data_IF_820610020892
#
_entry.id   IF_820610020892
#
_cell.length_a   1.000
_cell.length_b   1.000
_cell.length_c   1.000
_cell.angle_alpha   90.00
_cell.angle_beta   90.00
_cell.angle_gamma   90.00
#
_symmetry.space_group_name_H-M   'P 1'
#
loop_
_entity.id
_entity.type
_entity.pdbx_description
1 polymer ?
#
# COMPACT_ATOMS: atom_id res chain seq x y z
N UNK A 1 -5.47 71.42 -8.24
CA UNK A 1 -4.71 70.91 -7.64
C UNK A 1 -4.48 69.64 -6.38
N UNK A 2 -5.98 69.82 -5.68
CA UNK A 2 -5.81 69.04 -4.55
C UNK A 2 -6.01 67.44 -5.00
N UNK A 3 -6.83 67.44 -6.02
CA UNK A 3 -7.14 66.20 -6.81
C UNK A 3 -5.34 65.44 -7.48
N UNK A 4 -4.43 66.38 -8.23
CA UNK A 4 -3.79 65.52 -9.03
C UNK A 4 -3.12 65.25 -7.41
N UNK A 5 -2.76 65.80 -7.08
CA UNK A 5 -1.71 65.66 -5.88
C UNK A 5 -1.95 64.22 -4.90
N UNK A 6 -3.67 64.30 -4.41
CA UNK A 6 -4.12 62.93 -4.30
C UNK A 6 -3.94 61.72 -5.24
N UNK A 7 -3.74 61.91 -6.09
CA UNK A 7 -3.16 60.81 -7.38
C UNK A 7 -2.28 60.28 -7.11
N UNK A 8 -1.51 61.30 -7.58
CA UNK A 8 0.73 61.07 -7.30
C UNK A 8 0.86 60.39 -6.20
N UNK A 9 0.13 60.75 -4.80
CA UNK A 9 0.32 59.67 -3.16
C UNK A 9 -0.29 58.38 -3.54
N UNK A 10 -1.35 58.35 -4.13
CA UNK A 10 -1.73 57.36 -4.58
C UNK A 10 -0.69 56.47 -5.26
N UNK A 11 -0.50 56.70 -6.86
CA UNK A 11 0.75 56.42 -7.37
C UNK A 11 1.86 55.34 -6.24
N UNK A 12 2.41 56.99 -5.87
CA UNK A 12 3.51 56.40 -5.10
C UNK A 12 3.75 55.46 -4.34
N UNK A 13 2.49 55.20 -3.24
CA UNK A 13 1.75 54.45 -2.41
C UNK A 13 1.91 53.22 -2.86
N UNK A 14 1.25 52.52 -3.90
CA UNK A 14 1.22 51.97 -4.98
C UNK A 14 2.15 51.11 -5.53
N UNK A 15 3.12 52.03 -5.57
CA UNK A 15 4.64 51.22 -6.24
C UNK A 15 5.72 50.82 -5.22
N UNK A 16 5.34 51.73 -4.08
CA UNK A 16 6.46 51.41 -3.20
C UNK A 16 5.43 50.23 -2.32
N UNK A 17 4.20 50.43 -1.95
CA UNK A 17 3.72 48.43 -1.72
C UNK A 17 3.94 47.41 -3.07
N UNK A 18 4.03 47.63 -4.17
CA UNK A 18 4.30 46.52 -5.00
C UNK A 18 5.64 46.84 -4.75
N UNK A 19 6.58 47.50 -5.10
CA UNK A 19 8.16 46.82 -4.66
C UNK A 19 8.38 46.50 -3.32
N UNK A 20 7.53 46.51 -2.16
CA UNK A 20 7.83 45.57 -1.11
C UNK A 20 7.22 44.37 -1.05
N UNK A 21 6.31 44.05 -1.89
CA UNK A 21 5.69 42.48 -2.11
C UNK A 21 6.79 41.91 -3.30
N UNK A 22 7.59 42.61 -4.03
CA UNK A 22 8.86 41.57 -4.64
C UNK A 22 9.17 41.61 -4.23
N UNK A 23 10.38 42.43 -3.31
CA UNK A 23 11.22 42.22 -2.55
C UNK A 23 11.07 41.34 -1.67
N UNK A 24 9.88 41.77 -1.07
CA UNK A 24 9.15 40.28 -0.09
C UNK A 24 9.30 38.68 -0.91
N UNK A 25 8.67 38.85 -1.56
CA UNK A 25 8.67 37.38 -3.04
C UNK A 25 9.91 36.89 -3.21
N UNK A 26 11.12 38.07 -3.55
CA UNK A 26 12.08 37.58 -4.02
C UNK A 26 13.20 37.13 -2.96
N UNK A 27 12.77 37.78 -1.76
CA UNK A 27 13.21 37.01 -0.34
C UNK A 27 13.10 35.76 -0.19
N UNK A 28 11.74 35.72 -0.27
CA UNK A 28 11.02 34.37 0.33
C UNK A 28 11.62 33.43 -0.78
N UNK A 29 11.54 33.64 -2.11
CA UNK A 29 11.93 32.55 -2.82
C UNK A 29 13.23 32.79 -3.08
N UNK A 30 14.00 33.12 -1.99
CA UNK A 30 15.54 32.88 -1.98
C UNK A 30 15.91 32.31 -0.68
N UNK A 31 15.12 31.69 0.31
CA UNK A 31 15.41 31.15 1.49
C UNK A 31 14.21 30.09 1.45
N UNK A 32 14.66 28.91 0.77
CA UNK A 32 13.87 28.03 0.44
C UNK A 32 14.14 26.69 1.87
N UNK A 33 13.00 26.12 1.99
CA UNK A 33 13.42 25.01 3.27
C UNK A 33 14.39 23.94 2.84
N UNK A 34 14.61 23.37 1.30
CA UNK A 34 15.45 22.74 1.09
C UNK A 34 17.09 22.99 1.23
N UNK A 35 17.26 24.02 0.75
CA UNK A 35 18.57 24.92 0.89
C UNK A 35 19.39 24.53 2.00
N UNK A 36 18.55 24.57 3.42
CA UNK A 36 19.27 24.36 4.38
C UNK A 36 19.97 22.81 4.78
N UNK A 37 19.10 22.40 3.79
CA UNK A 37 18.99 20.46 4.06
C UNK A 37 20.71 20.49 3.55
N UNK A 38 20.84 21.06 1.45
CA UNK A 38 21.61 20.62 1.24
C UNK A 38 23.20 21.32 1.80
N UNK A 39 23.04 22.34 2.53
CA UNK A 39 24.14 22.95 3.43
C UNK A 39 24.84 22.37 4.64
N UNK A 40 23.16 22.16 4.89
CA UNK A 40 24.07 20.76 6.60
C UNK A 40 24.64 19.43 5.57
N UNK A 41 24.01 19.00 4.68
CA UNK A 41 24.66 18.11 4.11
C UNK A 41 25.73 18.25 3.81
N UNK A 42 26.22 19.24 3.03
CA UNK A 42 27.78 19.78 2.49
C UNK A 42 28.59 19.88 3.62
N UNK A 43 28.02 20.87 4.46
CA UNK A 43 28.67 20.97 5.88
C UNK A 43 29.20 19.58 6.42
N UNK A 44 28.23 18.95 6.83
CA UNK A 44 28.57 17.55 7.14
C UNK A 44 29.50 16.41 6.59
N UNK A 45 29.34 16.77 4.99
CA UNK A 45 30.09 16.17 3.77
C UNK A 45 32.05 16.68 4.13
N UNK A 46 31.95 18.09 3.88
CA UNK A 46 33.78 18.10 4.56
C UNK A 46 34.12 17.66 5.87
N UNK A 47 33.07 17.92 6.82
CA UNK A 47 33.56 17.06 8.70
C UNK A 47 33.79 15.88 7.71
N UNK A 48 33.20 14.71 7.13
CA UNK A 48 33.85 13.52 7.15
C UNK A 48 34.48 13.05 6.04
N UNK A 49 35.30 13.72 4.97
CA UNK A 49 35.93 13.61 4.34
C UNK A 49 37.34 13.59 4.47
N UNK A 50 37.64 12.67 4.50
CA UNK A 50 39.15 11.87 4.38
C UNK A 50 40.04 12.17 3.59
N UNK A 51 39.92 12.92 2.46
CA UNK A 51 40.72 13.11 1.38
C UNK A 51 40.86 14.30 1.02
N UNK A 52 41.59 15.30 0.57
CA UNK A 52 41.59 16.65 -0.61
C UNK A 52 40.72 16.29 -1.38
N UNK A 53 40.99 15.47 -2.28
CA UNK A 53 40.02 15.03 -3.59
C UNK A 53 38.40 14.99 -3.27
N UNK A 54 38.37 14.34 -2.05
CA UNK A 54 36.65 14.14 -1.08
C UNK A 54 36.40 15.90 -1.14
N UNK A 55 37.34 16.89 -0.33
CA UNK A 55 36.54 18.06 -0.15
C UNK A 55 36.80 18.42 -1.32
N UNK A 56 37.38 17.97 -1.82
CA UNK A 56 37.53 19.01 -3.44
C UNK A 56 35.85 19.12 -4.14
N UNK A 57 35.19 17.98 -3.90
CA UNK A 57 34.37 17.37 -4.41
C UNK A 57 32.85 17.98 -3.77
N UNK A 58 32.97 18.14 -2.84
CA UNK A 58 32.05 18.57 -1.83
C UNK A 58 31.89 20.14 -2.30
N UNK A 59 33.04 20.68 -2.06
CA UNK A 59 33.74 22.28 -2.44
C UNK A 59 32.19 22.26 -3.68
N UNK A 60 32.93 21.72 -4.99
CA UNK A 60 32.43 22.10 -6.25
C UNK A 60 30.52 21.53 -6.42
N UNK A 61 29.73 21.13 -4.97
CA UNK A 61 28.34 20.71 -5.45
C UNK A 61 27.82 22.20 -5.28
N UNK A 62 26.66 22.50 -6.21
CA UNK A 62 25.97 23.66 -6.28
C UNK A 62 25.00 23.21 -5.02
N UNK A 63 24.65 24.19 -4.38
CA UNK A 63 22.99 24.21 -3.72
C UNK A 63 21.89 24.74 -5.03
N UNK A 64 21.21 23.70 -5.50
CA UNK A 64 20.07 23.90 -6.29
C UNK A 64 18.91 22.72 -6.14
N UNK A 65 17.85 22.37 -6.56
CA UNK A 65 17.09 21.33 -6.57
C UNK A 65 17.76 20.56 -7.61
N UNK A 66 17.57 19.17 -6.94
CA UNK A 66 18.18 17.86 -7.64
C UNK A 66 16.90 17.18 -7.91
N UNK A 67 16.92 16.66 -8.95
CA UNK A 67 15.94 16.21 -10.28
C UNK A 67 16.44 14.83 -10.79
N UNK A 68 15.22 14.00 -10.03
CA UNK A 68 15.31 12.14 -10.67
C UNK A 68 14.37 12.71 -11.99
N UNK A 69 14.62 11.83 -13.18
CA UNK A 69 13.50 11.35 -13.70
C UNK A 69 13.74 10.03 -13.81
N UNK A 70 13.00 9.16 -13.69
CA UNK A 70 13.03 7.80 -13.90
C UNK A 70 12.88 7.61 -15.03
N UNK A 71 13.99 6.69 -15.85
CA UNK A 71 13.49 6.18 -17.14
C UNK A 71 12.14 5.24 -17.55
N UNK A 72 11.68 4.44 -15.91
CA UNK A 72 10.75 2.93 -16.53
C UNK A 72 9.45 3.78 -15.86
N UNK A 73 9.09 5.25 -15.46
CA UNK A 73 8.56 5.49 -14.76
C UNK A 73 7.51 6.52 -15.22
N UNK A 74 8.82 7.25 -16.10
CA UNK A 74 8.44 8.91 -16.41
C UNK A 74 7.72 9.95 -15.47
N UNK A 75 8.40 9.48 -13.87
CA UNK A 75 7.92 10.55 -13.12
C UNK A 75 9.09 11.51 -12.83
N UNK A 76 8.78 12.87 -12.45
CA UNK A 76 9.60 13.56 -11.78
C UNK A 76 9.88 13.46 -9.79
N UNK A 77 11.37 13.59 -9.83
CA UNK A 77 11.11 13.50 -8.42
C UNK A 77 12.70 14.05 -7.97
N UNK A 78 12.75 14.70 -6.63
CA UNK A 78 13.14 15.74 -6.27
C UNK A 78 13.50 15.52 -4.80
N UNK A 79 12.98 14.22 -4.39
CA UNK A 79 13.37 13.72 -3.02
C UNK A 79 14.68 14.00 -2.68
N UNK A 80 15.69 13.59 -3.60
CA UNK A 80 17.35 13.57 -3.21
C UNK A 80 17.49 14.92 -3.13
N UNK A 81 17.08 15.98 -3.31
CA UNK A 81 17.62 17.53 -2.99
C UNK A 81 17.40 17.52 -1.58
N UNK A 82 16.45 17.53 -0.70
CA UNK A 82 17.04 17.03 0.66
C UNK A 82 17.70 15.78 1.23
N UNK A 83 17.18 14.65 0.24
CA UNK A 83 17.98 13.06 0.78
C UNK A 83 19.05 12.99 0.70
N UNK A 84 20.03 14.07 -0.12
CA UNK A 84 21.22 14.35 -1.04
C UNK A 84 22.23 12.78 -0.41
N UNK A 85 22.11 12.09 0.62
CA UNK A 85 22.95 11.20 1.21
C UNK A 85 23.06 9.81 0.70
N UNK A 86 21.83 9.58 0.03
CA UNK A 86 20.72 8.25 -0.14
C UNK A 86 21.87 7.22 -1.33
N UNK A 87 22.74 7.81 -1.65
CA UNK A 87 23.90 6.72 -2.15
C UNK A 87 24.88 7.17 -1.72
N UNK A 88 25.42 8.05 -0.85
CA UNK A 88 26.81 8.17 0.02
C UNK A 88 27.55 7.09 1.09
N UNK A 89 28.39 6.48 0.42
CA UNK A 89 29.24 5.44 1.99
C UNK A 89 29.64 5.90 3.02
N UNK A 90 29.94 7.62 2.61
CA UNK A 90 30.37 8.18 4.33
C UNK A 90 29.47 8.47 4.95
N UNK A 91 27.83 8.16 4.78
CA UNK A 91 26.80 8.83 5.73
C UNK A 91 25.98 7.56 6.25
N UNK A 92 26.43 6.04 6.06
CA UNK A 92 25.86 4.76 6.87
C UNK A 92 25.10 5.42 7.96
N UNK A 93 25.82 5.34 8.59
CA UNK A 93 25.28 5.64 10.03
C UNK A 93 24.83 7.14 10.93
N UNK A 94 24.80 7.94 9.44
CA UNK A 94 24.10 9.51 10.06
C UNK A 94 22.52 9.49 10.50
N UNK A 95 22.63 10.65 11.17
CA UNK A 95 20.81 10.69 11.18
C UNK A 95 20.09 10.98 9.97
N UNK A 96 19.04 10.67 10.09
CA UNK A 96 18.20 10.97 8.87
C UNK A 96 17.90 12.97 8.47
N UNK A 97 17.58 13.51 7.74
CA UNK A 97 17.51 12.63 6.40
C UNK A 97 18.64 12.46 5.71
N UNK A 98 20.07 12.49 6.09
CA UNK A 98 21.69 12.62 5.94
C UNK A 98 21.84 10.97 5.69
N UNK A 99 21.01 10.46 6.54
CA UNK A 99 21.30 8.71 6.48
C UNK A 99 21.41 7.99 4.87
N UNK A 100 22.69 7.26 4.75
CA UNK A 100 22.47 6.59 3.16
C UNK A 100 21.43 5.53 2.94
N UNK A 101 20.93 5.14 1.93
CA UNK A 101 20.17 4.18 2.31
C UNK A 101 20.59 2.67 2.46
N UNK A 102 19.90 1.77 2.70
CA UNK A 102 19.81 0.35 2.79
C UNK A 102 20.40 -0.28 1.35
N UNK A 103 20.93 -1.35 1.25
CA UNK A 103 21.24 -1.82 0.08
C UNK A 103 20.18 -2.50 -0.83
N UNK A 104 19.39 -2.28 -0.84
CA UNK A 104 18.08 -2.59 -1.47
C UNK A 104 18.73 -1.77 -3.25
N UNK A 105 19.06 -0.21 -2.40
CA UNK A 105 19.40 0.21 -4.04
C UNK A 105 20.30 -0.09 -4.60
N UNK A 106 21.41 -1.24 -4.37
CA UNK A 106 22.29 -2.11 -5.22
C UNK A 106 21.42 -2.68 -6.12
N UNK A 107 19.94 -3.24 -5.98
CA UNK A 107 19.35 -3.99 -7.29
C UNK A 107 18.22 -2.70 -7.41
N UNK A 108 17.73 -1.82 -6.94
CA UNK A 108 16.96 -1.22 -6.75
C UNK A 108 17.18 0.49 -7.41
N UNK A 109 17.98 0.78 -8.06
CA UNK A 109 18.44 1.86 -7.96
C UNK A 109 17.36 3.33 -8.20
N UNK A 110 18.01 4.23 -7.14
CA UNK A 110 16.70 5.08 -7.16
C UNK A 110 17.04 6.00 -8.50
N UNK A 111 17.95 6.44 -9.66
CA UNK A 111 17.98 7.11 -10.88
C UNK A 111 17.20 6.22 -12.28
N UNK A 112 16.61 5.04 -11.98
CA UNK A 112 15.84 3.77 -12.56
C UNK A 112 14.47 3.94 -12.32
N UNK A 113 14.24 3.60 -10.94
CA UNK A 113 12.95 3.90 -10.49
C UNK A 113 12.45 4.56 -9.72
N UNK A 114 13.28 5.75 -9.05
CA UNK A 114 12.59 6.62 -8.47
C UNK A 114 12.38 6.26 -6.66
N UNK A 115 12.04 7.41 -5.52
CA UNK A 115 11.59 7.09 -4.51
C UNK A 115 10.18 7.07 -4.33
N UNK A 116 9.68 7.47 -4.96
CA UNK A 116 8.19 7.59 -4.79
C UNK A 116 7.16 6.02 -4.91
N UNK A 117 8.06 5.40 -5.76
CA UNK A 117 7.27 4.21 -6.44
C UNK A 117 7.68 3.52 -4.63
N UNK A 118 8.66 3.03 -4.40
CA UNK A 118 8.60 2.77 -2.47
C UNK A 118 8.28 3.42 -1.35
N UNK A 119 8.32 4.36 -1.24
CA UNK A 119 8.13 5.02 -0.46
C UNK A 119 6.53 5.93 -0.47
N UNK A 120 5.82 6.11 -1.37
CA UNK A 120 5.18 7.41 -1.62
C UNK A 120 5.66 8.54 -1.61
N UNK A 121 4.42 9.52 -0.86
CA UNK A 121 4.56 10.93 -1.47
C UNK A 121 4.99 11.75 -2.20
N UNK A 122 4.85 13.14 -2.87
CA UNK A 122 4.78 13.46 -3.70
C UNK A 122 6.50 14.21 -4.26
N UNK A 123 6.52 13.66 -5.38
CA UNK A 123 7.81 13.57 -5.67
C UNK A 123 8.23 14.82 -6.42
N UNK A 124 7.14 15.69 -6.64
CA UNK A 124 7.42 17.19 -7.02
C UNK A 124 7.73 18.10 -6.62
N UNK A 125 7.49 17.72 -5.11
CA UNK A 125 7.68 18.91 -3.80
C UNK A 125 9.04 19.06 -3.34
N UNK A 126 9.10 20.19 -2.61
CA UNK A 126 10.79 20.69 -2.90
C UNK A 126 10.01 20.70 -0.84
N UNK A 127 9.21 20.70 -0.41
CA UNK A 127 8.89 21.15 1.10
C UNK A 127 8.64 19.45 1.74
N UNK A 128 8.97 19.75 2.78
CA UNK A 128 8.67 18.35 3.94
C UNK A 128 7.70 17.89 3.99
N UNK A 129 6.29 19.26 4.10
CA UNK A 129 5.07 18.77 4.23
C UNK A 129 4.50 18.32 3.25
N UNK A 130 4.92 19.23 1.88
CA UNK A 130 4.17 18.54 0.37
C UNK A 130 4.64 16.89 -0.01
N UNK A 131 6.10 17.18 0.22
CA UNK A 131 7.01 15.93 -0.29
C UNK A 131 6.72 14.60 0.57
N UNK A 132 6.47 14.39 2.11
CA UNK A 132 6.01 13.89 3.02
C UNK A 132 4.36 13.54 2.81
N UNK A 133 3.64 14.24 2.00
CA UNK A 133 1.92 14.14 1.94
C UNK A 133 1.50 14.21 3.02
N UNK A 134 2.09 14.86 3.83
CA UNK A 134 1.42 15.53 5.40
C UNK A 134 0.55 16.58 5.05
N UNK A 135 -0.26 16.97 5.92
CA UNK A 135 -1.19 17.89 6.06
C UNK A 135 -2.45 17.87 4.88
N UNK A 136 -3.45 18.84 4.54
CA UNK A 136 -4.37 19.40 4.14
C UNK A 136 -4.11 19.14 2.45
N UNK A 137 -2.91 18.60 1.97
CA UNK A 137 -2.48 18.45 0.63
C UNK A 137 -3.25 17.49 0.08
N UNK A 138 -2.91 17.13 -1.05
CA UNK A 138 -3.94 16.47 -1.99
C UNK A 138 -3.12 15.62 -2.51
N UNK A 139 -1.79 15.35 -1.75
CA UNK A 139 -0.66 14.21 -1.91
C UNK A 139 -0.75 13.01 -0.85
N UNK A 140 -0.10 12.12 -1.77
CA UNK A 140 -0.48 10.90 -0.88
C UNK A 140 1.08 10.59 0.24
N UNK A 141 0.36 10.69 1.61
CA UNK A 141 1.25 10.41 2.89
C UNK A 141 2.33 9.26 2.64
N UNK A 142 3.10 9.05 2.60
CA UNK A 142 4.77 8.39 2.77
C UNK A 142 4.17 7.30 3.50
N UNK A 143 4.58 5.77 2.77
CA UNK A 143 4.23 4.70 3.48
C UNK A 143 5.70 4.63 4.25
N UNK A 144 5.64 4.20 5.71
CA UNK A 144 6.96 4.22 6.75
C UNK A 144 6.76 2.62 7.06
N UNK A 145 7.70 2.21 7.53
CA UNK A 145 7.81 0.80 8.40
C UNK A 145 7.32 -0.65 7.74
N UNK A 146 6.37 -1.27 8.13
CA UNK A 146 5.83 -2.33 7.26
C UNK A 146 4.44 -1.53 6.09
N UNK A 147 4.34 -0.53 6.39
CA UNK A 147 3.39 -0.14 5.14
C UNK A 147 4.30 -0.31 4.00
N UNK A 148 5.66 -0.09 3.46
CA UNK A 148 6.31 -0.18 2.30
C UNK A 148 6.05 -1.32 2.05
N UNK A 149 5.24 -2.62 2.72
CA UNK A 149 5.67 -3.93 1.91
C UNK A 149 4.02 -3.73 1.32
N UNK A 150 3.70 -3.24 0.95
CA UNK A 150 2.25 -2.67 0.04
C UNK A 150 3.19 -2.65 -1.61
N UNK A 151 4.53 -1.70 -1.28
CA UNK A 151 5.13 -1.09 -2.30
C UNK A 151 5.74 -2.11 -3.10
N UNK A 152 6.35 -3.00 -2.48
CA UNK A 152 7.32 -3.87 -2.78
C UNK A 152 5.98 -5.03 -3.04
N UNK A 153 4.95 -5.63 -2.68
CA UNK A 153 4.20 -6.42 -3.82
C UNK A 153 3.15 -6.10 -4.71
N UNK A 154 3.41 -4.60 -4.30
CA UNK A 154 2.99 -3.93 -6.30
C UNK A 154 3.66 -4.44 -7.18
N UNK A 155 5.04 -4.52 -7.25
CA UNK A 155 5.80 -5.25 -8.29
C UNK A 155 6.08 -6.34 -8.76
N UNK A 156 6.08 -7.40 -7.45
CA UNK A 156 6.57 -8.65 -7.55
C UNK A 156 5.55 -9.49 -6.96
N UNK A 157 4.48 -9.09 -6.24
CA UNK A 157 3.18 -10.14 -6.03
C UNK A 157 3.61 -10.62 -4.99
N UNK A 158 3.15 -11.84 -4.87
CA UNK A 158 2.91 -12.88 -3.40
C UNK A 158 4.55 -13.99 -3.86
N UNK A 159 4.94 -14.14 -5.49
CA UNK A 159 5.59 -15.04 -5.71
C UNK A 159 7.62 -15.22 -5.62
N UNK A 160 7.57 -13.67 -5.53
CA UNK A 160 9.20 -13.29 -5.86
C UNK A 160 9.62 -12.93 -4.69
N UNK A 161 8.91 -12.39 -3.07
CA UNK A 161 9.62 -12.10 -2.10
C UNK A 161 9.41 -12.93 -0.88
N UNK A 162 10.59 -12.92 -0.14
CA UNK A 162 10.52 -13.78 1.08
C UNK A 162 9.44 -13.37 1.69
N UNK A 163 8.91 -14.85 2.40
CA UNK A 163 7.65 -14.41 3.43
C UNK A 163 7.68 -13.39 4.21
N UNK A 164 8.66 -12.59 4.70
CA UNK A 164 8.94 -11.59 5.46
C UNK A 164 8.40 -10.26 5.13
N UNK A 165 9.26 -10.21 3.68
CA UNK A 165 8.81 -9.03 3.00
C UNK A 165 7.14 -8.58 2.34
N UNK A 166 6.71 -9.65 2.71
CA UNK A 166 4.51 -9.24 2.40
C UNK A 166 4.05 -10.00 3.60
N UNK A 167 4.50 -10.22 4.57
CA UNK A 167 3.68 -10.90 5.70
C UNK A 167 2.65 -10.11 6.44
N UNK A 168 2.75 -8.55 6.01
CA UNK A 168 1.53 -8.07 6.08
C UNK A 168 0.70 -7.82 5.22
N UNK A 169 0.64 -7.76 4.05
CA UNK A 169 -0.09 -7.94 2.85
C UNK A 169 -0.70 -8.90 2.94
N UNK A 170 0.20 -10.72 3.29
CA UNK A 170 -0.81 -11.72 3.32
C UNK A 170 -1.62 -11.53 4.39
N UNK A 171 -1.24 -11.55 5.70
CA UNK A 171 -2.03 -11.12 6.89
C UNK A 171 -3.47 -10.54 6.20
N UNK A 172 -3.08 -9.12 5.70
CA UNK A 172 -4.28 -8.13 5.41
C UNK A 172 -5.24 -8.82 4.99
N UNK A 173 -4.87 -9.65 3.53
CA UNK A 173 -5.66 -10.67 2.89
C UNK A 173 -6.32 -11.71 3.29
N UNK A 174 -5.70 -12.27 4.63
CA UNK A 174 -6.39 -13.16 4.74
C UNK A 174 -7.48 -12.38 6.07
N UNK A 175 -7.18 -11.21 6.85
CA UNK A 175 -8.03 -10.55 7.40
C UNK A 175 -9.55 -10.05 6.44
N UNK A 176 -9.30 -9.84 5.20
CA UNK A 176 -10.25 -9.41 3.95
C UNK A 176 -11.10 -10.42 4.29
N UNK A 177 -10.93 -11.98 4.27
CA UNK A 177 -11.64 -12.66 4.33
C UNK A 177 -12.36 -13.29 5.72
N UNK A 178 -11.52 -13.33 6.28
CA UNK A 178 -11.97 -13.49 8.25
C UNK A 178 -13.28 -12.24 8.45
N UNK A 179 -13.05 -11.28 8.34
CA UNK A 179 -13.80 -10.23 8.49
C UNK A 179 -15.08 -10.02 7.35
N UNK A 180 -15.37 -11.14 6.61
CA UNK A 180 -16.09 -10.56 5.02
C UNK A 180 -15.79 -9.79 4.81
N UNK A 181 -15.35 -9.07 4.90
CA UNK A 181 -15.30 -7.44 4.09
C UNK A 181 -15.99 -7.96 2.64
N UNK A 182 -15.85 -8.76 1.73
CA UNK A 182 -15.95 -8.99 0.46
C UNK A 182 -17.91 -9.93 0.86
N UNK A 183 -18.51 -9.56 2.05
CA UNK A 183 -19.75 -10.07 2.16
C UNK A 183 -20.54 -8.48 1.19
N UNK A 184 -20.13 -7.79 1.54
CA UNK A 184 -20.19 -6.25 1.06
C UNK A 184 -19.72 -5.62 0.29
N UNK A 185 -18.26 -5.53 0.13
CA UNK A 185 -17.58 -4.86 -0.88
C UNK A 185 -17.16 -5.98 -1.79
N UNK A 186 -16.57 -5.05 -3.21
CA UNK A 186 -16.42 -6.19 -4.62
C UNK A 186 -14.53 -5.77 -4.54
N UNK A 187 -13.77 -7.30 -4.78
CA UNK A 187 -12.45 -6.88 -5.04
C UNK A 187 -12.35 -7.44 -6.26
N UNK A 188 -12.02 -6.98 -7.67
CA UNK A 188 -11.63 -7.52 -8.98
C UNK A 188 -12.94 -8.37 -9.41
N UNK A 189 -14.12 -7.64 -9.15
CA UNK A 189 -15.41 -8.47 -9.62
C UNK A 189 -15.83 -9.38 -8.46
N UNK A 190 -15.41 -10.07 -7.48
CA UNK A 190 -15.25 -10.74 -6.65
C UNK A 190 -16.11 -10.17 -4.84
N UNK A 191 -17.34 -10.62 -5.23
CA UNK A 191 -17.87 -10.12 -3.26
C UNK A 191 -19.17 -9.41 -3.76
N UNK A 192 -19.19 -8.93 -2.61
CA UNK A 192 -21.02 -8.07 -2.71
C UNK A 192 -20.95 -6.43 -3.33
N UNK A 193 -21.97 -6.18 -3.57
CA UNK A 193 -22.41 -4.57 -4.20
C UNK A 193 -22.88 -3.16 -3.75
N UNK A 194 -23.37 -3.85 -1.98
CA UNK A 194 -23.78 -2.90 -0.96
C UNK A 194 -22.57 -2.15 -0.30
N UNK A 195 -21.27 -2.49 -0.60
CA UNK A 195 -20.29 -1.35 -0.03
C UNK A 195 -19.55 -1.74 -1.47
N UNK A 196 -18.78 -0.44 -1.50
CA UNK A 196 -17.74 0.68 -2.93
C UNK A 196 -17.21 -0.95 -3.04
N UNK A 197 -16.54 -0.56 -4.36
CA UNK A 197 -15.66 -1.52 -4.96
C UNK A 197 -14.24 -0.76 -4.55
N UNK A 198 -13.47 -1.87 -3.86
CA UNK A 198 -12.00 -1.76 -3.09
C UNK A 198 -10.65 -2.26 -4.32
N UNK A 199 -11.33 -2.87 -5.57
CA UNK A 199 -10.38 -3.10 -6.40
C UNK A 199 -9.06 -1.93 -6.82
N UNK A 200 -9.13 -0.42 -6.40
CA UNK A 200 -8.73 0.18 -6.80
C UNK A 200 -8.43 1.83 -5.23
N UNK A 201 -8.79 0.74 -3.72
CA UNK A 201 -8.95 1.57 -3.03
C UNK A 201 -7.69 2.29 -2.63
N UNK A 202 -6.61 1.52 -2.92
CA UNK A 202 -5.21 2.05 -2.58
C UNK A 202 -4.72 3.15 -3.83
N UNK A 203 -5.40 3.18 -4.49
CA UNK A 203 -5.20 4.15 -5.55
C UNK A 203 -5.91 5.71 -4.83
N UNK A 204 -6.95 5.52 -4.93
CA UNK A 204 -8.33 6.37 -4.61
C UNK A 204 -8.26 6.96 -3.01
N UNK A 205 -7.36 6.19 -2.40
CA UNK A 205 -7.20 6.35 -0.47
C UNK A 205 -6.03 6.80 -0.19
N UNK A 206 -5.67 6.95 0.86
CA UNK A 206 -4.71 7.12 1.89
C UNK A 206 -4.27 5.99 2.82
N UNK A 207 -3.12 5.81 2.60
CA UNK A 207 -3.13 4.47 3.76
C UNK A 207 -3.38 5.12 5.47
N UNK A 208 -3.33 6.16 5.78
CA UNK A 208 -4.15 7.28 6.68
C UNK A 208 -5.62 7.24 6.90
N UNK A 209 -6.22 7.21 5.48
CA UNK A 209 -7.58 7.31 5.65
C UNK A 209 -7.87 5.88 5.73
N UNK A 210 -7.63 5.09 5.10
CA UNK A 210 -8.27 3.61 5.31
C UNK A 210 -7.92 2.81 6.43
N UNK A 211 -6.79 3.43 7.43
CA UNK A 211 -6.43 3.11 8.88
C UNK A 211 -7.65 3.40 9.67
N UNK A 212 -7.68 4.76 9.48
CA UNK A 212 -9.08 5.76 10.44
C UNK A 212 -10.20 5.25 9.76
N UNK A 213 -10.65 5.00 8.94
CA UNK A 213 -11.84 4.15 7.93
C UNK A 213 -12.40 2.98 8.67
N UNK A 214 -11.30 2.27 8.38
CA UNK A 214 -11.35 0.76 9.59
C UNK A 214 -11.35 0.84 10.69
N UNK A 215 -10.67 1.83 11.26
CA UNK A 215 -10.96 1.98 13.00
C UNK A 215 -11.99 2.25 13.24
N UNK A 216 -12.45 3.17 12.70
CA UNK A 216 -14.33 3.79 13.03
C UNK A 216 -14.96 4.36 11.86
N UNK A 217 -15.51 3.65 11.00
CA UNK A 217 -15.93 3.78 9.99
C UNK A 217 -16.98 5.03 9.75
N UNK A 218 -18.02 5.24 10.47
CA UNK A 218 -18.64 6.60 10.91
C UNK A 218 -18.23 7.68 11.30
N UNK A 219 -17.21 7.53 11.81
CA UNK A 219 -16.16 9.14 12.19
C UNK A 219 -15.37 9.89 10.77
N UNK A 220 -14.97 8.96 9.98
CA UNK A 220 -14.21 9.24 8.82
C UNK A 220 -15.35 9.45 7.54
N UNK A 221 -16.31 8.65 7.61
CA UNK A 221 -17.57 8.90 6.48
C UNK A 221 -19.02 9.00 7.66
N UNK A 222 -19.19 10.33 7.53
CA UNK A 222 -20.37 10.43 7.97
C UNK A 222 -22.19 9.44 7.31
N UNK A 223 -22.44 8.91 8.08
CA UNK A 223 -23.57 8.17 7.88
C UNK A 223 -23.13 6.35 7.37
N UNK A 224 -21.94 6.41 7.11
CA UNK A 224 -21.01 5.06 6.98
C UNK A 224 -21.81 4.20 7.06
N UNK A 225 -22.50 3.05 6.82
CA UNK A 225 -23.17 1.59 6.87
C UNK A 225 -21.97 0.42 7.39
N UNK A 226 -21.01 1.13 6.91
CA UNK A 226 -19.81 0.11 7.18
C UNK A 226 -19.91 -0.33 8.79
N UNK A 227 -19.54 -1.33 9.51
CA UNK A 227 -19.95 -2.00 10.45
C UNK A 227 -18.18 -1.32 11.47
N UNK A 228 -18.66 -1.31 12.75
CA UNK A 228 -17.48 -1.00 13.61
C UNK A 228 -16.79 -2.54 14.23
N UNK A 229 -15.70 -2.97 13.51
CA UNK A 229 -15.03 -4.10 13.73
C UNK A 229 -14.45 -4.12 15.07
N UNK A 230 -14.35 -5.47 16.05
CA UNK A 230 -13.38 -5.17 16.70
C UNK A 230 -12.04 -5.94 15.91
N UNK A 231 -11.12 -4.83 15.55
CA UNK A 231 -10.06 -5.35 15.09
C UNK A 231 -9.28 -4.86 15.98
N UNK A 232 -7.94 -5.49 16.26
CA UNK A 232 -6.98 -4.91 17.16
C UNK A 232 -6.02 -3.58 16.27
N UNK A 233 -5.14 -2.92 16.72
CA UNK A 233 -4.10 -2.58 15.62
C UNK A 233 -3.44 -2.99 14.69
N UNK A 234 -2.75 -3.77 15.20
CA UNK A 234 -2.12 -4.71 14.16
C UNK A 234 -2.87 -5.38 12.82
N UNK A 235 -4.25 -5.82 13.50
CA UNK A 235 -5.21 -6.25 12.10
C UNK A 235 -5.91 -5.15 10.99
N UNK A 236 -5.57 -3.96 11.80
CA UNK A 236 -6.19 -2.50 11.10
C UNK A 236 -4.89 -2.49 10.42
N UNK A 237 -3.80 -2.55 10.55
CA UNK A 237 -2.48 -2.44 9.76
C UNK A 237 -2.62 -3.32 8.97
N UNK A 238 -2.30 -4.35 8.85
CA UNK A 238 -2.40 -5.37 7.95
C UNK A 238 -3.44 -5.28 6.89
N UNK A 239 -4.81 -5.33 7.26
CA UNK A 239 -5.47 -5.11 6.45
C UNK A 239 -5.50 -3.55 5.36
N UNK A 240 -4.82 -2.43 6.22
CA UNK A 240 -4.47 -1.37 5.88
C UNK A 240 -3.58 -1.67 4.43
N UNK A 241 -2.21 -2.29 4.78
CA UNK A 241 -1.49 -2.57 3.83
C UNK A 241 -1.65 -3.54 2.47
N UNK A 242 -3.12 -4.33 3.09
CA UNK A 242 -3.08 -5.49 1.82
C UNK A 242 -4.09 -4.34 1.26
N UNK A 243 -5.08 -3.24 1.78
CA UNK A 243 -5.67 -2.68 0.45
C UNK A 243 -4.92 -1.85 -0.15
N UNK A 244 -3.65 -1.15 0.63
CA UNK A 244 -2.99 -0.48 -0.75
C UNK A 244 -2.36 -1.05 -1.91
N UNK A 245 -2.20 -2.28 -2.20
CA UNK A 245 -1.75 -2.91 -3.22
C UNK A 245 -2.89 -2.80 -4.06
N UNK A 246 -4.19 -2.66 -3.99
CA UNK A 246 -5.23 -2.69 -4.78
C UNK A 246 -5.28 -1.63 -5.66
N UNK A 247 -4.40 -0.76 -6.33
CA UNK A 247 -4.32 -0.41 -7.59
C UNK A 247 -5.18 -0.36 -8.83
N UNK A 248 -6.07 0.55 -9.34
CA UNK A 248 -6.08 1.23 -10.45
C UNK A 248 -4.55 0.83 -11.42
N UNK A 249 -5.63 0.34 -13.28
CA UNK A 249 -4.10 0.43 -14.11
C UNK A 249 -3.47 1.13 -14.46
N UNK A 250 -3.54 3.05 -14.09
CA UNK A 250 -2.87 4.07 -13.93
C UNK A 250 -1.86 4.04 -13.22
N UNK A 251 -1.91 3.69 -11.79
CA UNK A 251 -0.91 3.62 -10.22
C UNK A 251 -0.09 2.12 -10.53
N UNK A 252 -1.12 1.57 -11.48
CA UNK A 252 -0.70 0.05 -11.35
C UNK A 252 1.02 0.31 -12.20
N UNK A 253 0.64 1.05 -14.03
CA UNK A 253 1.56 1.38 -14.29
C UNK A 253 2.66 2.24 -14.28
N UNK A 254 2.26 3.16 -13.20
CA UNK A 254 3.22 3.89 -12.61
C UNK A 254 4.05 3.57 -11.74
N UNK A 255 3.49 2.80 -10.87
CA UNK A 255 4.61 1.84 -9.89
C UNK A 255 4.56 0.46 -10.21
N UNK A 256 4.90 0.02 -11.30
CA UNK A 256 5.14 -1.28 -12.06
C UNK A 256 6.21 -1.15 -13.24
N UNK A 257 7.19 -1.53 -13.34
CA UNK A 257 7.95 -1.03 -14.12
C UNK A 257 7.57 -1.97 -15.43
N UNK A 258 7.43 -1.45 -16.04
CA UNK A 258 7.46 -2.26 -18.18
C UNK A 258 7.93 -3.67 -18.08
N UNK A 259 8.92 -3.42 -17.11
CA UNK A 259 10.71 -4.81 -17.50
C UNK A 259 9.88 -5.77 -16.52
N UNK A 260 9.08 -5.54 -15.11
CA UNK A 260 8.38 -6.13 -13.94
C UNK A 260 7.26 -6.57 -15.00
N UNK A 261 6.75 -6.22 -15.26
CA UNK A 261 5.13 -6.44 -15.78
C UNK A 261 5.76 -7.91 -17.60
N UNK A 262 6.56 -7.76 -17.91
CA UNK A 262 7.07 -8.61 -18.65
C UNK A 262 7.38 -10.24 -18.19
N UNK A 263 7.03 -10.54 -16.74
CA UNK A 263 7.15 -11.68 -15.59
C UNK A 263 5.54 -12.13 -15.55
N UNK A 264 4.71 -11.32 -15.83
CA UNK A 264 3.11 -11.60 -15.31
C UNK A 264 2.06 -11.22 -16.59
N UNK A 265 3.00 -11.68 -17.89
CA UNK A 265 1.65 -12.17 -18.79
C UNK A 265 1.65 -13.54 -18.31
N UNK A 266 0.26 -14.33 -17.96
CA UNK A 266 -0.34 -15.45 -17.18
C UNK A 266 -0.31 -15.88 -19.01
N UNK A 267 0.54 -17.12 -18.09
CA UNK A 267 1.02 -18.96 -19.01
C UNK A 267 -0.10 -19.19 -19.13
N UNK A 268 -0.86 -18.99 -20.29
CA UNK A 268 -1.75 -19.80 -20.78
C UNK A 268 -1.00 -21.03 -21.63
N UNK A 269 -1.25 -22.54 -21.02
CA UNK A 269 -1.05 -23.62 -21.82
C UNK A 269 0.23 -23.75 -22.78
N UNK A 270 1.21 -24.21 -22.19
CA UNK A 270 1.81 -25.45 -22.84
C UNK A 270 2.62 -26.17 -21.70
N UNK A 271 3.22 -27.75 -22.11
CA UNK A 271 4.10 -27.90 -21.25
C UNK A 271 5.23 -27.64 -21.88
N UNK A 272 6.38 -27.26 -20.46
CA UNK A 272 7.55 -26.98 -20.94
C UNK A 272 8.55 -28.07 -21.26
N UNK A 273 9.23 -28.04 -22.78
CA UNK A 273 10.29 -28.73 -23.02
C UNK A 273 11.51 -29.33 -22.15
N UNK A 274 11.94 -30.61 -22.37
CA UNK A 274 13.19 -30.71 -21.28
C UNK A 274 14.12 -30.21 -21.30
N UNK A 275 14.42 -28.96 -22.01
CA UNK A 275 15.99 -28.65 -22.15
C UNK A 275 16.38 -27.32 -21.00
N UNK A 276 15.26 -26.99 -20.26
CA UNK A 276 15.28 -26.38 -18.74
C UNK A 276 15.87 -26.80 -18.10
N UNK A 277 16.73 -28.20 -17.68
CA UNK A 277 17.05 -28.71 -16.60
C UNK A 277 18.52 -28.55 -16.43
N UNK A 278 19.35 -27.80 -16.91
CA UNK A 278 21.12 -27.13 -16.56
C UNK A 278 20.89 -26.06 -16.36
N UNK A 279 20.23 -25.62 -15.08
CA UNK A 279 21.33 -24.70 -14.17
C UNK A 279 20.37 -24.20 -12.95
N UNK A 280 19.92 -25.18 -12.07
CA UNK A 280 19.98 -24.57 -10.84
C UNK A 280 20.68 -24.50 -9.54
N UNK A 281 21.71 -23.47 -9.31
CA UNK A 281 22.17 -23.70 -8.26
C UNK A 281 21.09 -23.71 -7.45
N UNK A 282 21.70 -25.07 -5.97
CA UNK A 282 21.17 -25.03 -4.93
C UNK A 282 20.33 -24.76 -4.19
N UNK A 283 18.74 -24.34 -4.04
CA UNK A 283 18.03 -23.75 -3.13
C UNK A 283 17.58 -25.21 -2.52
N UNK A 284 17.07 -25.29 -1.39
CA UNK A 284 16.84 -26.85 -1.16
C UNK A 284 15.58 -26.82 -0.84
N UNK A 285 15.56 -28.57 -1.75
CA UNK A 285 13.99 -28.81 -1.85
C UNK A 285 12.70 -28.96 -1.42
N UNK A 286 12.74 -27.88 -0.20
CA UNK A 286 11.44 -28.24 0.89
C UNK A 286 10.79 -26.86 1.10
N UNK A 287 10.89 -25.73 0.28
CA UNK A 287 10.38 -24.65 -0.51
C UNK A 287 9.38 -24.74 -1.41
N UNK A 288 8.15 -25.57 -1.21
CA UNK A 288 6.96 -25.75 -1.78
C UNK A 288 6.66 -24.79 -1.89
N UNK A 289 6.42 -23.83 -2.57
CA UNK A 289 5.17 -22.60 -2.62
C UNK A 289 3.85 -23.20 -2.31
N UNK A 290 3.85 -23.19 -0.73
CA UNK A 290 2.13 -22.89 -0.19
C UNK A 290 1.59 -22.56 -0.93
N UNK A 291 -0.07 -23.23 -1.70
CA UNK A 291 -0.74 -22.93 -2.38
C UNK A 291 -1.33 -22.29 -0.97
N UNK A 292 -2.02 -21.07 -0.92
CA UNK A 292 -3.02 -20.61 0.20
C UNK A 292 -4.02 -21.95 0.41
N UNK A 293 -3.99 -22.37 1.25
CA UNK A 293 -5.25 -23.08 1.46
C UNK A 293 -6.25 -22.71 3.17
N UNK A 294 -7.46 -22.48 2.86
CA UNK A 294 -8.09 -21.95 4.02
C UNK A 294 -8.08 -22.79 5.21
N UNK A 295 -7.74 -22.45 6.14
CA UNK A 295 -8.11 -23.39 7.49
C UNK A 295 -9.96 -23.41 7.31
N UNK A 296 -10.43 -24.25 6.99
CA UNK A 296 -12.18 -24.49 7.44
C UNK A 296 -12.57 -24.50 8.25
N UNK A 297 -11.54 -24.24 9.56
CA UNK A 297 -12.69 -24.40 10.92
C UNK A 297 -12.27 -22.67 11.50
N UNK A 298 -11.03 -22.22 11.08
CA UNK A 298 -11.19 -20.47 10.96
C UNK A 298 -12.12 -19.99 10.07
N UNK A 299 -11.73 -20.30 8.46
CA UNK A 299 -12.80 -20.13 8.14
C UNK A 299 -14.65 -20.09 8.87
N UNK A 300 -15.09 -20.88 9.15
CA UNK A 300 -16.32 -21.34 9.63
C UNK A 300 -16.73 -20.23 10.77
N UNK A 301 -15.54 -19.69 11.99
CA UNK A 301 -15.82 -18.75 12.81
C UNK A 301 -15.57 -17.15 11.95
N UNK A 302 -14.80 -17.44 10.66
CA UNK A 302 -14.48 -15.76 9.93
C UNK A 302 -15.90 -15.46 9.32
N UNK A 303 -16.36 -16.29 9.04
CA UNK A 303 -17.48 -16.52 7.99
C UNK A 303 -18.80 -16.22 8.65
N UNK A 304 -18.64 -16.03 9.83
CA UNK A 304 -20.12 -16.32 10.92
C UNK A 304 -20.78 -17.06 11.31
N UNK A 305 -20.50 -17.92 10.23
CA UNK A 305 -21.45 -19.04 10.74
C UNK A 305 -22.02 -19.61 12.12
N UNK A 306 -20.67 -19.27 12.77
CA UNK A 306 -20.92 -19.92 14.77
C UNK A 306 -21.61 -18.68 15.04
N UNK A 307 -22.51 -17.83 14.61
CA UNK A 307 -23.46 -16.57 14.85
C UNK A 307 -24.58 -17.18 15.05
N UNK A 308 -24.75 -17.91 14.01
CA UNK A 308 -26.34 -18.40 13.53
C UNK A 308 -26.24 -20.06 14.11
N UNK A 309 -25.24 -20.74 13.80
CA UNK A 309 -25.23 -22.30 14.26
C UNK A 309 -24.01 -22.32 15.10
N UNK A 310 -24.56 -23.67 16.22
CA UNK A 310 -23.44 -24.57 16.96
C UNK A 310 -22.75 -25.81 16.39
N UNK A 311 -21.26 -25.44 17.14
CA UNK A 311 -20.58 -26.91 16.83
C UNK A 311 -20.57 -27.22 18.52
N UNK A 312 -20.95 -28.79 18.79
CA UNK A 312 -20.58 -29.14 20.04
C UNK A 312 -21.44 -28.07 21.26
N UNK A 313 -21.38 -27.58 22.03
CA UNK A 313 -21.69 -26.59 23.07
C UNK A 313 -21.32 -25.47 22.91
N UNK A 314 -21.05 -24.57 21.69
CA UNK A 314 -20.68 -23.41 21.38
C UNK A 314 -20.97 -23.14 20.08
N UNK A 315 -21.57 -21.67 19.63
CA UNK A 315 -21.93 -20.91 18.91
C UNK A 315 -23.39 -20.60 19.25
N UNK A 316 -24.22 -20.53 17.94
CA UNK A 316 -25.88 -19.85 18.04
C UNK A 316 -26.54 -20.95 17.78
N UNK A 317 -27.90 -20.16 18.28
CA UNK A 317 -29.16 -21.47 18.12
C UNK A 317 -29.95 -21.08 16.99
N UNK A 318 -30.14 -19.85 16.20
CA UNK A 318 -30.96 -19.02 15.07
C UNK A 318 -30.56 -20.11 13.89
N UNK A 319 -29.95 -20.98 13.69
CA UNK A 319 -29.37 -21.67 12.60
C UNK A 319 -29.50 -23.49 13.50
N UNK A 320 -29.27 -24.61 12.65
CA UNK A 320 -29.40 -25.78 13.44
C UNK A 320 -28.26 -26.11 14.01
N UNK A 321 -27.98 -26.74 15.40
CA UNK A 321 -26.65 -27.91 15.41
C UNK A 321 -26.34 -28.30 14.10
N UNK A 322 -24.71 -27.89 13.97
CA UNK A 322 -23.68 -28.66 12.88
C UNK A 322 -22.55 -29.63 13.72
N UNK A 323 -22.49 -29.82 14.64
CA UNK A 323 -22.15 -30.78 15.34
C UNK A 323 -21.81 -32.15 14.68
N UNK A 324 -22.50 -32.70 13.74
CA UNK A 324 -22.47 -33.79 13.26
C UNK A 324 -23.16 -33.94 11.91
N UNK A 325 -22.78 -32.50 11.15
CA UNK A 325 -23.43 -32.24 9.85
C UNK A 325 -22.88 -33.36 8.98
N UNK A 326 -21.75 -33.66 9.03
CA UNK A 326 -20.95 -34.42 8.00
C UNK A 326 -21.66 -35.91 7.96
N UNK A 327 -22.00 -36.17 9.02
CA UNK A 327 -22.71 -37.84 8.95
C UNK A 327 -24.25 -37.53 8.16
N UNK A 328 -25.32 -36.19 8.54
CA UNK A 328 -26.31 -36.04 8.13
C UNK A 328 -26.61 -35.32 6.34
N UNK A 329 -24.97 -34.54 5.94
CA UNK A 329 -25.24 -34.45 4.60
C UNK A 329 -23.94 -34.93 3.80
N UNK A 330 -23.73 -35.10 2.76
CA UNK A 330 -22.59 -34.97 1.45
C UNK A 330 -22.13 -33.68 1.61
N UNK A 331 -20.58 -33.65 1.18
CA UNK A 331 -20.14 -32.82 0.69
C UNK A 331 -20.18 -31.81 -0.35
N UNK A 332 -20.75 -32.70 -1.55
CA UNK A 332 -21.49 -32.01 -2.48
C UNK A 332 -22.53 -31.13 -2.27
N UNK A 333 -23.71 -31.80 -0.94
CA UNK A 333 -24.50 -31.20 -0.73
C UNK A 333 -24.73 -29.87 -0.10
N UNK A 334 -23.44 -30.17 0.67
CA UNK A 334 -22.92 -28.77 1.70
C UNK A 334 -22.43 -27.71 0.64
N UNK A 335 -21.93 -28.10 -0.42
CA UNK A 335 -21.19 -27.10 -1.60
C UNK A 335 -22.22 -26.47 -1.98
N UNK A 336 -23.38 -27.56 -2.74
CA UNK A 336 -25.21 -27.10 -2.70
C UNK A 336 -25.47 -26.20 -1.99
N UNK A 337 -25.66 -25.80 -1.15
CA UNK A 337 -26.31 -25.08 -0.05
C UNK A 337 -25.90 -23.93 0.42
N UNK A 338 -23.94 -24.31 0.25
CA UNK A 338 -23.37 -22.74 0.52
C UNK A 338 -23.45 -22.05 -0.56
N UNK A 339 -23.29 -22.40 -2.11
CA UNK A 339 -23.40 -22.06 -3.06
C UNK A 339 -24.99 -20.67 -3.42
N UNK A 340 -26.04 -21.53 -2.97
CA UNK A 340 -27.42 -20.97 -3.13
C UNK A 340 -28.99 -21.90 -1.86
N UNK A 341 -28.29 -21.20 -0.57
CA UNK A 341 -29.19 -21.97 0.54
C UNK A 341 -30.69 -21.40 -0.41
N UNK A 342 -31.04 -20.39 -0.72
CA UNK A 342 -32.73 -20.36 -1.39
C UNK A 342 -33.21 -21.60 -2.31
N UNK A 343 -32.30 -21.80 -3.39
CA UNK A 343 -32.59 -23.02 -4.13
C UNK A 343 -32.96 -23.92 -3.16
N UNK A 344 -31.57 -24.76 -2.40
CA UNK A 344 -31.50 -25.44 -1.71
C UNK A 344 -32.53 -25.95 -0.10
N UNK A 345 -33.26 -24.71 0.50
CA UNK A 345 -33.66 -24.26 1.84
C UNK A 345 -34.64 -22.98 1.31
N UNK A 346 -35.85 -23.05 0.17
CA UNK A 346 -36.82 -22.47 0.25
C UNK A 346 -37.75 -21.46 1.51
N UNK A 347 -37.32 -20.30 1.71
CA UNK A 347 -37.75 -19.64 2.71
C UNK A 347 -36.71 -19.59 4.16
N UNK A 348 -35.67 -20.59 4.15
CA UNK A 348 -34.91 -20.54 4.96
C UNK A 348 -34.25 -19.07 5.21
N UNK A 349 -33.57 -19.01 6.67
CA UNK A 349 -33.38 -18.14 7.03
C UNK A 349 -31.71 -17.89 7.22
N UNK A 350 -30.92 -18.61 6.39
CA UNK A 350 -29.83 -18.76 6.14
C UNK A 350 -29.52 -17.72 4.82
N UNK A 351 -28.78 -16.66 5.10
CA UNK A 351 -28.41 -15.71 4.07
C UNK A 351 -27.48 -15.90 3.19
N UNK A 352 -28.01 -15.80 1.22
CA UNK A 352 -26.97 -16.33 0.73
C UNK A 352 -25.35 -15.56 1.23
N UNK A 353 -24.92 -17.03 0.86
CA UNK A 353 -23.10 -16.75 1.10
C UNK A 353 -22.25 -16.22 -0.14
N UNK A 354 -21.79 -15.44 -0.21
CA UNK A 354 -21.41 -14.67 -1.48
C UNK A 354 -19.77 -15.46 -1.76
N UNK A 355 -19.68 -16.19 -1.98
CA UNK A 355 -18.44 -17.05 -1.53
C UNK A 355 -17.95 -17.67 -2.90
N UNK A 356 -16.48 -17.86 -3.10
CA UNK A 356 -16.18 -18.34 -4.22
C UNK A 356 -16.14 -19.75 -4.04
N UNK A 357 -15.67 -20.51 -5.16
CA UNK A 357 -15.52 -21.94 -5.09
C UNK A 357 -14.49 -22.72 -4.42
N UNK A 358 -13.48 -21.76 -4.29
CA UNK A 358 -12.33 -22.57 -3.52
C UNK A 358 -13.00 -22.39 -1.43
N UNK A 359 -13.18 -21.28 -1.46
CA UNK A 359 -14.09 -20.83 -0.22
C UNK A 359 -15.27 -22.20 0.23
N UNK A 360 -16.27 -22.24 -0.86
CA UNK A 360 -17.62 -23.20 -1.02
C UNK A 360 -17.03 -24.57 -0.67
N UNK A 361 -15.29 -25.27 -1.29
CA UNK A 361 -14.87 -26.60 -1.36
C UNK A 361 -14.55 -26.43 0.09
N UNK A 362 -13.73 -25.30 0.73
CA UNK A 362 -13.10 -25.61 1.80
C UNK A 362 -13.99 -25.63 3.11
N UNK A 363 -15.05 -24.95 3.08
CA UNK A 363 -15.90 -25.08 4.27
C UNK A 363 -16.51 -25.79 4.29
N UNK A 364 -16.95 -26.50 3.17
CA UNK A 364 -17.93 -27.87 2.92
C UNK A 364 -16.52 -29.02 3.30
N UNK A 365 -15.92 -28.96 2.67
CA UNK A 365 -14.37 -30.37 3.35
C UNK A 365 -14.75 -30.39 4.83
N UNK A 366 -14.62 -28.75 5.76
CA UNK A 366 -14.42 -28.87 6.92
C UNK A 366 -15.71 -29.65 7.93
N UNK A 367 -16.76 -28.87 7.15
CA UNK A 367 -18.36 -29.02 7.65
C UNK A 367 -18.03 -30.73 7.45
N UNK A 368 -17.98 -31.46 6.51
CA UNK A 368 -17.83 -32.89 6.51
C UNK A 368 -17.00 -33.50 7.27
N UNK A 369 -16.08 -33.29 8.02
CA UNK A 369 -15.03 -33.30 9.25
C UNK A 369 -15.76 -33.59 10.33
N UNK A 370 -17.45 -32.44 10.69
CA UNK A 370 -17.82 -32.78 12.15
C UNK A 370 -19.16 -34.19 11.74
N UNK A 371 -18.47 -35.03 12.04
CA UNK A 371 -18.72 -36.29 12.48
C UNK A 371 -19.51 -36.47 13.29
#
# INVERSE_FOLDING_TARGET
MDEVEKIERWVILACLLLTAILGWAAWDASTQEWEGYQESYYRLALLRANSEAQKEWVRAQPVEIKQLQPKEHRSVERCITCHLAVDNPMFRDAPEPFRAHSSLLLSHPAQRFGCVVCHGGEGRAVTTLEGHGQGNIRAKPLLRGEYMQAACYSCHGEANLSPKAVAAVVRGRQLVNRYLCLGCHQIRGVGGEEGPDLSAVGSNRSWLWLYAHLARPQAIVVGSTMPVFLLSRAEVKDITIYLMTLLDSRDRFRNTPPAAEQRTKSYQGEEPKEEAKKEKGNLPENATAEKFRYDGGLFFHGAGCSLCHSIGNRGGEVGPALTYIGRKRKTEELERLLRDPEEVLPGGKMPQLYLNDEQIKTMAAYLSTLQ
#
